data_IF_189288446231
#
_entry.id   IF_189288446231
#
_cell.length_a   1.000
_cell.length_b   1.000
_cell.length_c   1.000
_cell.angle_alpha   90.00
_cell.angle_beta   90.00
_cell.angle_gamma   90.00
#
_symmetry.space_group_name_H-M   'P 1'
#
loop_
_entity.id
_entity.type
_entity.pdbx_description
1 polymer ?
#
# COMPACT_ATOMS: atom_id res chain seq x y z
N UNK A 1 19.87 3.37 -17.32
CA UNK A 1 18.36 3.79 -17.66
C UNK A 1 17.63 1.70 -16.92
N UNK A 2 19.10 0.89 -16.34
CA UNK A 2 18.12 -0.41 -16.31
C UNK A 2 17.71 0.27 -14.58
N UNK A 3 18.61 0.68 -13.69
CA UNK A 3 18.32 0.91 -12.43
C UNK A 3 16.86 2.14 -12.14
N UNK A 4 16.79 3.44 -13.29
CA UNK A 4 15.65 3.83 -13.25
C UNK A 4 14.38 3.13 -13.27
N UNK A 5 13.82 2.56 -14.42
CA UNK A 5 12.89 1.74 -14.43
C UNK A 5 12.63 0.46 -13.68
N UNK A 6 13.60 0.00 -13.06
CA UNK A 6 13.22 -0.55 -11.50
C UNK A 6 12.54 -0.05 -10.94
N UNK A 7 13.44 1.49 -9.86
CA UNK A 7 12.84 2.39 -9.54
C UNK A 7 11.27 2.75 -9.60
N UNK A 8 10.87 3.09 -10.65
CA UNK A 8 9.44 3.43 -11.67
C UNK A 8 8.58 2.29 -11.22
N UNK A 9 9.00 0.94 -11.67
CA UNK A 9 8.44 -0.09 -11.35
C UNK A 9 8.05 0.05 -10.22
N UNK A 10 9.19 -0.30 -8.97
CA UNK A 10 8.75 -0.50 -7.73
C UNK A 10 7.88 0.41 -7.21
N UNK A 11 7.79 1.65 -7.39
CA UNK A 11 6.81 2.74 -7.21
C UNK A 11 5.64 2.56 -7.71
N UNK A 12 5.39 2.05 -9.24
CA UNK A 12 3.80 2.18 -9.54
C UNK A 12 3.24 0.50 -8.76
N UNK A 13 4.36 -0.21 -8.37
CA UNK A 13 3.75 -1.60 -7.08
C UNK A 13 3.34 -0.90 -6.12
N UNK A 14 4.19 -0.19 -5.41
CA UNK A 14 3.91 0.45 -4.11
C UNK A 14 2.28 1.54 -4.36
N UNK A 15 2.10 2.36 -5.44
CA UNK A 15 0.62 2.60 -5.73
C UNK A 15 -0.69 1.89 -5.42
N UNK A 16 0.00 0.90 -6.44
CA UNK A 16 -1.59 -0.40 -6.66
C UNK A 16 -1.66 -1.64 -5.20
N UNK A 17 -0.66 -1.69 -4.53
CA UNK A 17 -1.11 -1.97 -3.23
C UNK A 17 -0.98 -1.73 -2.17
N UNK A 18 -0.97 0.22 -1.93
CA UNK A 18 -1.71 0.74 -1.28
C UNK A 18 -3.41 1.29 -2.07
N UNK A 19 -3.57 1.34 -2.81
CA UNK A 19 -5.12 1.42 -3.79
C UNK A 19 -5.75 0.25 -3.01
N UNK A 20 -4.95 -0.79 -3.19
CA UNK A 20 -5.89 -1.76 -3.22
C UNK A 20 -6.34 -2.44 -1.31
N UNK A 21 -5.39 -2.04 -0.72
CA UNK A 21 -5.50 -1.89 0.77
C UNK A 21 -6.67 -0.88 1.18
N UNK A 22 -6.47 0.73 0.30
CA UNK A 22 -7.85 1.22 0.87
C UNK A 22 -9.17 0.87 0.50
N UNK A 23 -9.08 0.24 -0.76
CA UNK A 23 -10.30 -0.77 -1.31
C UNK A 23 -10.72 -1.73 -0.38
N UNK A 24 -9.65 -2.28 0.02
CA UNK A 24 -9.79 -3.48 1.25
C UNK A 24 -10.85 -2.98 2.51
N UNK A 25 -10.07 -1.66 2.56
CA UNK A 25 -10.94 -1.39 4.03
C UNK A 25 -12.68 -1.10 3.89
N UNK A 26 -12.78 -1.30 2.23
CA UNK A 26 -14.51 -1.09 2.37
C UNK A 26 -15.11 -2.31 2.42
N UNK A 27 -14.62 -3.23 2.13
CA UNK A 27 -15.08 -4.56 2.40
C UNK A 27 -15.81 -4.79 3.04
N UNK A 28 -17.21 -6.20 3.10
CA UNK A 28 -18.23 -6.37 4.26
C UNK A 28 -18.13 -6.83 5.32
N UNK A 29 -17.03 -7.91 5.16
CA UNK A 29 -16.57 -8.60 5.77
C UNK A 29 -14.36 -8.50 5.71
N UNK A 30 -13.87 -9.03 6.83
CA UNK A 30 -12.54 -9.42 6.66
C UNK A 30 -12.43 -10.57 5.49
N UNK A 31 -13.10 -11.27 5.38
CA UNK A 31 -12.40 -12.48 4.32
C UNK A 31 -12.65 -12.05 3.20
N UNK A 32 -13.73 -11.33 2.39
CA UNK A 32 -13.80 -10.00 1.44
C UNK A 32 -12.54 -9.25 1.43
N UNK A 33 -12.43 -9.13 2.43
CA UNK A 33 -10.62 -8.00 2.52
C UNK A 33 -10.13 -9.22 1.87
N UNK A 34 -9.51 -9.80 2.41
CA UNK A 34 -8.46 -10.62 2.21
C UNK A 34 -8.77 -11.65 1.02
N UNK A 35 -9.69 -12.12 0.27
CA UNK A 35 -10.23 -12.13 -0.81
C UNK A 35 -9.49 -11.31 -2.18
N UNK A 36 -10.15 -10.02 -2.19
CA UNK A 36 -9.83 -8.86 -2.81
C UNK A 36 -8.31 -8.59 -2.70
N UNK A 37 -7.68 -8.81 -1.54
CA UNK A 37 -6.21 -8.69 -1.82
C UNK A 37 -5.55 -9.94 -2.17
N UNK A 38 -6.14 -10.97 -1.64
CA UNK A 38 -5.27 -11.93 -2.39
C UNK A 38 -5.13 -11.99 -3.97
N UNK A 39 -6.09 -12.09 -4.69
CA UNK A 39 -6.29 -11.86 -6.02
C UNK A 39 -6.18 -10.68 -6.79
N UNK A 40 -6.19 -9.38 -6.37
CA UNK A 40 -5.39 -8.55 -7.05
C UNK A 40 -4.05 -7.88 -6.57
N UNK A 41 -3.99 -7.90 -5.31
CA UNK A 41 -2.30 -7.05 -4.99
C UNK A 41 -2.18 -8.17 -3.52
N UNK A 42 -1.38 -9.30 -3.72
CA UNK A 42 -1.52 -9.96 -2.66
C UNK A 42 0.08 -9.27 -1.91
N UNK A 43 0.70 -8.67 -2.23
CA UNK A 43 1.86 -8.21 -1.63
C UNK A 43 2.14 -7.72 -0.52
N UNK A 44 0.75 -6.83 0.22
CA UNK A 44 1.01 -6.24 1.30
C UNK A 44 0.41 -7.66 2.25
N UNK A 45 0.00 -8.54 1.93
CA UNK A 45 0.00 -9.80 2.55
C UNK A 45 1.12 -10.25 3.26
N UNK A 46 0.81 -10.29 4.51
CA UNK A 46 1.73 -11.42 4.93
C UNK A 46 1.11 -13.00 5.90
N UNK A 47 1.81 -13.88 5.63
CA UNK A 47 1.87 -14.88 6.82
C UNK A 47 2.99 -15.41 7.61
N UNK A 48 2.85 -15.42 8.88
CA UNK A 48 4.10 -15.56 9.88
C UNK A 48 3.09 -16.56 10.96
N UNK A 49 4.29 -17.47 11.54
CA UNK A 49 3.58 -18.37 12.87
C UNK A 49 4.61 -17.73 13.98
N UNK A 50 3.42 -17.23 15.38
CA UNK A 50 3.99 -16.75 16.54
C UNK A 50 3.36 -18.05 17.63
N UNK A 51 4.67 -18.18 17.91
CA UNK A 51 4.20 -19.45 19.37
C UNK A 51 3.12 -20.74 18.27
N UNK A 52 2.10 -21.04 18.66
CA UNK A 52 1.15 -21.32 17.86
C UNK A 52 0.19 -21.28 17.16
N UNK A 53 0.08 -19.97 16.71
CA UNK A 53 -0.89 -18.96 16.07
C UNK A 53 -0.20 -18.78 14.70
N UNK A 54 -0.75 -19.29 13.42
CA UNK A 54 -0.58 -18.95 12.18
C UNK A 54 -1.39 -17.83 12.04
N UNK A 55 -0.87 -16.38 11.68
CA UNK A 55 -1.03 -15.14 11.87
C UNK A 55 -1.17 -14.45 10.32
N UNK A 56 -2.21 -13.98 9.87
CA UNK A 56 -2.08 -13.32 8.67
C UNK A 56 -2.35 -11.48 8.90
N UNK A 57 -1.27 -10.98 8.40
CA UNK A 57 -1.52 -9.85 8.56
C UNK A 57 -1.39 -8.81 7.57
N UNK A 58 -1.65 -7.15 7.10
CA UNK A 58 -1.33 -6.79 6.07
C UNK A 58 -0.39 -5.50 6.26
N UNK A 59 1.02 -5.56 5.99
CA UNK A 59 2.22 -5.40 6.39
C UNK A 59 2.67 -6.06 8.15
N UNK A 60 2.29 -4.89 9.22
CA UNK A 60 2.71 -4.82 10.06
C UNK A 60 1.96 -5.29 11.06
N UNK A 61 0.61 -5.22 10.32
CA UNK A 61 -1.21 -5.18 11.41
C UNK A 61 -1.86 -6.55 11.03
N UNK A 62 -1.54 -7.67 12.05
CA UNK A 62 -2.25 -8.34 12.48
C UNK A 62 -3.54 -8.42 12.20
N UNK A 63 -4.78 -9.40 10.87
CA UNK A 63 -5.84 -9.00 10.85
C UNK A 63 -6.43 -10.36 11.31
N UNK A 64 -5.59 -11.51 10.92
CA UNK A 64 -6.29 -13.34 11.54
C UNK A 64 -5.57 -13.81 12.24
N UNK A 65 -5.63 -14.72 13.19
CA UNK A 65 -4.90 -15.62 13.85
C UNK A 65 -6.11 -16.70 13.55
N UNK A 66 -4.75 -17.92 13.54
CA UNK A 66 -5.22 -19.54 13.39
C UNK A 66 -4.62 -20.25 14.04
N UNK A 67 -5.10 -20.83 15.52
CA UNK A 67 -4.45 -21.52 16.64
C UNK A 67 -3.69 -22.83 15.44
N UNK A 68 -2.58 -23.32 15.70
CA UNK A 68 -2.48 -24.57 14.71
C UNK A 68 -3.08 -25.90 15.64
N UNK A 69 -2.70 -25.93 16.80
CA UNK A 69 -3.26 -26.92 17.41
C UNK A 69 -5.04 -27.37 17.91
N UNK A 70 -5.66 -25.90 17.60
CA UNK A 70 -6.89 -26.56 17.46
C UNK A 70 -8.21 -26.00 16.22
N UNK A 71 -7.29 -25.19 15.29
CA UNK A 71 -7.76 -25.00 14.32
C UNK A 71 -8.98 -23.36 14.45
N UNK A 72 -8.86 -23.66 15.67
CA UNK A 72 -9.77 -21.92 15.64
C UNK A 72 -9.35 -20.57 15.32
N UNK A 73 -10.22 -19.95 14.70
CA UNK A 73 -9.79 -18.78 13.99
C UNK A 73 -10.72 -17.68 15.03
N UNK A 74 -9.10 -16.41 15.26
CA UNK A 74 -9.30 -15.29 15.67
C UNK A 74 -9.34 -14.01 14.74
N UNK A 75 -9.88 -13.38 14.80
CA UNK A 75 -10.38 -11.74 14.25
C UNK A 75 -10.12 -11.03 14.97
N UNK A 76 -9.35 -10.26 14.74
CA UNK A 76 -9.18 -8.73 14.95
C UNK A 76 -10.01 -7.57 14.94
N UNK A 77 -11.25 -7.22 15.60
CA UNK A 77 -12.57 -6.26 15.84
C UNK A 77 -12.12 -5.16 15.06
N UNK A 78 -10.81 -4.60 14.92
CA UNK A 78 -10.50 -3.22 14.29
C UNK A 78 -9.67 -3.68 13.49
N UNK A 79 -9.41 -4.69 12.52
CA UNK A 79 -9.17 -4.98 10.98
C UNK A 79 -9.66 -3.94 9.96
N UNK A 80 -9.87 -3.14 9.80
CA UNK A 80 -10.36 -2.61 8.99
C UNK A 80 -9.80 -1.34 9.52
N UNK A 81 -9.27 -0.63 10.72
CA UNK A 81 -8.38 0.80 11.34
C UNK A 81 -6.93 -0.23 10.93
N UNK A 82 -6.96 -1.21 11.10
CA UNK A 82 -5.50 -2.25 10.97
C UNK A 82 -5.35 -2.06 9.27
N UNK A 83 -6.33 -2.24 8.31
CA UNK A 83 -6.13 -2.17 6.58
C UNK A 83 -5.70 -0.76 6.50
N UNK A 84 -6.53 0.27 7.20
CA UNK A 84 -6.49 1.80 7.21
C UNK A 84 -4.69 1.99 7.36
N UNK A 85 -4.23 1.26 8.48
CA UNK A 85 -2.51 2.00 8.81
C UNK A 85 -2.08 1.61 7.97
N UNK A 86 -2.47 -0.04 7.59
CA UNK A 86 -1.21 -0.54 6.50
C UNK A 86 -1.36 0.46 4.85
N UNK A 87 -2.28 0.80 5.01
CA UNK A 87 -2.23 1.86 3.27
C UNK A 87 -1.75 2.91 3.83
N UNK A 88 -1.98 3.55 5.36
CA UNK A 88 -0.90 4.81 5.09
C UNK A 88 0.91 4.27 5.18
N UNK A 89 1.01 3.09 5.82
CA UNK A 89 2.48 3.13 5.62
C UNK A 89 2.66 2.59 3.86
N UNK A 90 2.08 1.71 3.31
CA UNK A 90 2.08 1.73 1.66
C UNK A 90 2.13 3.45 1.24
N UNK A 91 1.09 3.91 1.25
CA UNK A 91 1.23 5.54 0.47
C UNK A 91 2.46 6.23 1.18
N UNK A 92 3.42 6.24 2.73
CA UNK A 92 4.03 6.12 3.20
C UNK A 92 5.41 6.34 2.26
N UNK A 93 5.71 4.95 2.03
CA UNK A 93 6.75 4.77 1.27
C UNK A 93 6.51 4.83 0.15
N UNK A 94 5.53 5.25 -0.64
CA UNK A 94 5.52 5.69 -2.15
C UNK A 94 5.90 7.34 -2.00
N UNK A 95 5.43 7.51 -1.24
CA UNK A 95 5.64 9.26 -0.74
C UNK A 95 7.19 9.10 -0.77
N UNK A 96 7.78 8.65 -0.24
CA UNK A 96 9.43 8.36 0.57
C UNK A 96 10.21 7.88 -1.11
N UNK A 97 9.79 7.17 -1.97
CA UNK A 97 10.11 6.77 -2.94
C UNK A 97 10.27 7.44 -4.17
N UNK A 98 9.05 8.29 -4.14
CA UNK A 98 8.58 8.85 -4.75
C UNK A 98 9.55 10.79 -4.61
N UNK A 99 10.01 10.86 -3.87
CA UNK A 99 10.63 12.17 -3.10
C UNK A 99 12.20 11.93 -3.35
N UNK A 100 12.95 10.52 -3.29
CA UNK A 100 13.88 10.02 -3.34
C UNK A 100 14.23 9.93 -5.36
N UNK A 101 13.04 9.48 -5.84
CA UNK A 101 13.62 10.25 -7.20
C UNK A 101 13.19 11.21 -7.96
N UNK A 102 12.63 12.27 -7.15
CA UNK A 102 12.49 13.38 -7.47
C UNK A 102 14.02 14.53 -7.20
N UNK A 103 14.92 13.91 -5.81
CA UNK A 103 15.57 14.55 -5.55
C UNK A 103 16.74 14.16 -6.20
N UNK A 104 16.88 12.89 -7.19
CA UNK A 104 18.17 12.35 -7.69
C UNK A 104 18.34 13.49 -8.73
N UNK A 105 19.35 14.21 -8.87
CA UNK A 105 20.37 15.05 -10.08
C UNK A 105 19.96 14.21 -10.87
N UNK A 106 20.07 13.09 -11.12
CA UNK A 106 20.31 12.68 -12.48
C UNK A 106 19.25 12.96 -13.13
N UNK A 107 17.98 12.77 -12.74
CA UNK A 107 17.00 12.65 -13.67
C UNK A 107 15.71 13.99 -13.14
N UNK A 108 15.83 14.88 -13.86
CA UNK A 108 14.39 15.92 -13.66
C UNK A 108 13.51 15.51 -13.89
N UNK A 109 12.87 15.27 -12.75
CA UNK A 109 11.68 14.32 -12.47
C UNK A 109 10.66 15.72 -12.82
N UNK A 110 9.63 15.63 -13.34
CA UNK A 110 8.54 16.11 -13.87
C UNK A 110 7.70 16.68 -12.85
N UNK A 111 7.44 17.89 -13.17
CA UNK A 111 7.11 19.17 -11.92
C UNK A 111 5.76 18.67 -11.11
N UNK A 112 5.17 17.99 -11.95
CA UNK A 112 3.52 17.13 -12.01
C UNK A 112 4.40 15.98 -10.58
N UNK A 113 5.15 15.37 -10.55
CA UNK A 113 5.58 14.33 -9.63
C UNK A 113 5.98 14.53 -8.47
N UNK A 114 6.88 16.43 -8.50
CA UNK A 114 7.13 16.69 -7.51
C UNK A 114 5.71 17.45 -6.40
N UNK A 115 4.77 17.99 -7.32
CA UNK A 115 3.59 18.43 -6.76
C UNK A 115 2.60 16.73 -5.74
N UNK A 116 3.14 16.14 -6.99
CA UNK A 116 2.43 14.83 -6.23
C UNK A 116 3.08 14.33 -4.97
N UNK A 117 4.40 14.20 -5.20
CA UNK A 117 4.84 14.05 -3.94
C UNK A 117 4.76 14.82 -2.36
N UNK A 118 4.71 15.99 -2.47
CA UNK A 118 4.47 17.02 -1.12
C UNK A 118 2.98 16.69 -0.92
N UNK A 119 2.09 16.63 -1.80
CA UNK A 119 0.77 16.40 -1.47
C UNK A 119 0.33 15.26 -0.65
N UNK A 120 1.37 14.24 -1.37
CA UNK A 120 1.00 12.84 -0.79
C UNK A 120 1.43 12.64 0.42
N UNK A 121 2.46 13.13 1.06
CA UNK A 121 3.28 13.30 2.59
C UNK A 121 2.62 13.64 3.45
N UNK A 122 1.55 15.19 2.69
CA UNK A 122 0.77 16.03 3.49
C UNK A 122 -0.27 15.08 4.02
N UNK A 123 -0.63 14.25 3.02
CA UNK A 123 -2.00 13.69 3.36
C UNK A 123 -1.93 11.94 3.99
N UNK A 124 -0.20 11.75 4.11
CA UNK A 124 -0.44 10.74 4.79
C UNK A 124 -0.05 11.18 6.59
N UNK A 125 0.16 12.30 6.90
CA UNK A 125 0.40 12.59 8.50
C UNK A 125 -1.21 13.65 8.54
N UNK A 126 -2.05 13.65 7.54
CA UNK A 126 -3.32 13.90 8.02
C UNK A 126 -4.44 12.57 8.26
N UNK A 127 -3.59 11.42 7.72
CA UNK A 127 -4.49 10.23 7.97
C UNK A 127 -5.93 10.23 7.19
N UNK A 128 -5.85 11.00 5.94
CA UNK A 128 -7.09 10.83 5.40
C UNK A 128 -7.06 10.10 4.50
N UNK A 129 -8.21 9.00 4.58
CA UNK A 129 -7.67 7.86 3.66
C UNK A 129 -8.16 8.26 2.47
N UNK A 130 -9.24 8.99 2.10
CA UNK A 130 -9.91 9.68 0.72
C UNK A 130 -8.97 10.35 0.06
N UNK A 131 -8.36 11.17 0.72
CA UNK A 131 -7.44 12.38 -0.17
C UNK A 131 -6.17 11.41 -0.41
N UNK A 132 -5.94 10.52 0.26
CA UNK A 132 -4.61 9.57 0.17
C UNK A 132 -5.04 8.67 -1.35
N UNK A 133 -6.33 8.20 -1.60
CA UNK A 133 -6.86 7.79 -2.46
C UNK A 133 -6.45 8.31 -3.95
N UNK A 134 -7.11 9.79 -4.14
CA UNK A 134 -6.98 10.47 -4.65
C UNK A 134 -6.22 10.66 -5.65
N UNK A 135 -4.73 10.97 -4.99
CA UNK A 135 -3.55 11.28 -4.78
C UNK A 135 -2.67 10.21 -5.37
N UNK A 136 -2.71 8.90 -4.87
CA UNK A 136 -2.39 7.51 -5.51
C UNK A 136 -2.61 7.18 -6.68
N UNK A 137 -3.97 7.44 -7.21
CA UNK A 137 -4.82 7.65 -8.64
C UNK A 137 -4.17 8.49 -9.29
N UNK A 138 -3.88 10.02 -9.23
CA UNK A 138 -3.43 10.71 -10.03
C UNK A 138 -1.85 10.18 -10.31
N UNK A 139 -1.02 9.90 -9.19
CA UNK A 139 0.11 9.33 -9.25
C UNK A 139 0.57 8.57 -10.40
N UNK A 140 -0.78 6.86 -9.91
CA UNK A 140 -1.00 6.03 -10.71
C UNK A 140 -0.85 6.29 -12.44
N UNK A 141 -1.59 7.76 -12.73
CA UNK A 141 -2.11 8.22 -13.86
C UNK A 141 -0.80 9.21 -14.54
N UNK A 142 0.01 9.53 -13.91
CA UNK A 142 0.99 10.26 -14.03
C UNK A 142 1.98 9.21 -14.71
N UNK A 143 2.47 8.49 -13.43
CA UNK A 143 3.31 7.15 -13.97
C UNK A 143 3.33 6.41 -14.83
N UNK A 144 1.79 6.13 -15.91
CA UNK A 144 1.61 5.85 -16.69
C UNK A 144 1.36 6.25 -18.48
N UNK A 145 0.96 7.67 -18.40
CA UNK A 145 1.98 8.93 -19.17
C UNK A 145 3.43 8.77 -18.91
N UNK A 146 3.87 8.63 -18.17
CA UNK A 146 5.75 8.82 -18.41
C UNK A 146 5.81 7.35 -19.14
N UNK A 147 5.26 6.06 -18.68
CA UNK A 147 5.81 4.65 -19.47
C UNK A 147 5.56 4.46 -21.10
N UNK A 148 4.56 5.40 -21.20
CA UNK A 148 3.66 5.47 -23.03
C UNK A 148 4.38 6.28 -23.28
N UNK A 149 5.45 6.87 -23.49
CA UNK A 149 6.27 8.11 -23.54
C UNK A 149 7.73 7.62 -24.22
#
# INVERSE_FOLDING_TARGET
MEAGRARFEQLRLGVEEALALIEACRASTLLDALRMLSSGAPGPLRAYVVGEELVVAAGSYSLLGVSIGEGRVRMWEDWRDRLAAAARDAASAVAKRLMTITLDRGEEAPAELRDVAGKLAAAVEKGDLGELEELLKRLRSELQGIAGA
#
